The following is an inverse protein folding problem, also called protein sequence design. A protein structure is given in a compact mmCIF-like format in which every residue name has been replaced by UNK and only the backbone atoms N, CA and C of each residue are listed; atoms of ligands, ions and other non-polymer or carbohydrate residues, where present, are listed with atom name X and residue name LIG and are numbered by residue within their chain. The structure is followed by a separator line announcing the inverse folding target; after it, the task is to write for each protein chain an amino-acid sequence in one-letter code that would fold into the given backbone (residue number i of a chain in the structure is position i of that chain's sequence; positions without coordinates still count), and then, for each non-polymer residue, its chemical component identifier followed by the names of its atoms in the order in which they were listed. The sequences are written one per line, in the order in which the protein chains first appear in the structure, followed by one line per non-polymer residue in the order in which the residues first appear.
data_IF_291363358659
#
_entry.id   IF_291363358659
#
_cell.length_a   1.000
_cell.length_b   1.000
_cell.length_c   1.000
_cell.angle_alpha   90.00
_cell.angle_beta   90.00
_cell.angle_gamma   90.00
#
_symmetry.space_group_name_H-M   'P 1'
#
loop_
_entity.id
_entity.type
_entity.pdbx_description
1 polymer ?
#
# COMPACT_ATOMS: atom_id res chain seq x y z
N UNK A 1 -20.56 -3.21 24.18
CA UNK A 1 -18.78 -3.02 24.08
C UNK A 1 -17.95 -2.05 22.97
N UNK A 2 -17.13 -1.76 23.16
CA UNK A 2 -16.31 -1.00 22.17
C UNK A 2 -15.23 -2.03 21.40
N UNK A 3 -14.88 -1.78 20.13
CA UNK A 3 -14.70 -3.03 19.07
C UNK A 3 -13.26 -1.96 18.65
N UNK A 4 -12.60 -2.69 18.98
CA UNK A 4 -10.90 -2.04 18.18
C UNK A 4 -11.43 -1.78 16.28
N UNK A 5 -10.92 -1.08 16.11
CA UNK A 5 -10.95 -0.72 14.26
C UNK A 5 -10.08 -2.07 13.84
N UNK A 6 -10.26 -2.52 12.79
CA UNK A 6 -10.20 -4.15 11.83
C UNK A 6 -9.45 -3.37 10.87
N UNK A 7 -8.56 -3.61 10.49
CA UNK A 7 -7.92 -3.62 8.81
C UNK A 7 -7.75 -4.69 8.61
N UNK A 8 -7.59 -5.19 7.29
CA UNK A 8 -7.71 -6.57 6.21
C UNK A 8 -6.55 -6.15 5.47
N UNK A 9 -5.23 -7.01 5.74
CA UNK A 9 -4.39 -6.65 4.43
C UNK A 9 -4.60 -8.12 3.76
N UNK A 10 -4.54 -7.83 2.44
CA UNK A 10 -4.79 -9.00 1.35
C UNK A 10 -3.42 -8.63 0.15
N UNK A 11 -2.47 -9.80 0.73
CA UNK A 11 -1.52 -9.15 0.57
C UNK A 11 -0.30 -10.47 0.46
N UNK A 12 0.93 -10.42 -0.37
CA UNK A 12 1.88 -11.81 -0.30
C UNK A 12 2.42 -11.65 0.99
N UNK A 13 2.86 -13.04 1.50
CA UNK A 13 3.72 -13.26 2.57
C UNK A 13 5.49 -12.85 2.68
N UNK A 14 6.05 -12.54 3.25
CA UNK A 14 7.59 -12.10 3.24
C UNK A 14 8.25 -12.84 4.41
N UNK A 15 8.55 -13.80 4.04
CA UNK A 15 9.10 -14.47 4.81
C UNK A 15 10.61 -13.79 6.03
N UNK A 16 10.96 -12.95 5.27
CA UNK A 16 12.33 -12.05 5.80
C UNK A 16 11.41 -11.12 6.66
N UNK A 17 10.26 -10.96 6.99
CA UNK A 17 9.32 -10.31 7.63
C UNK A 17 9.48 -8.84 7.32
N UNK A 18 10.48 -8.14 6.41
CA UNK A 18 10.38 -7.37 6.04
C UNK A 18 9.37 -6.19 5.64
N UNK A 19 8.64 -6.81 4.51
CA UNK A 19 7.25 -6.58 3.76
C UNK A 19 6.23 -7.14 3.82
N UNK A 20 5.06 -6.83 2.97
CA UNK A 20 4.14 -8.16 3.09
C UNK A 20 3.34 -7.63 4.11
N UNK A 21 2.32 -8.47 4.11
CA UNK A 21 1.08 -9.00 5.15
C UNK A 21 2.41 -8.87 6.62
N UNK A 22 3.27 -9.05 6.84
CA UNK A 22 4.44 -9.05 7.99
C UNK A 22 4.65 -7.33 8.40
N UNK A 23 4.71 -7.12 7.26
CA UNK A 23 4.92 -5.59 7.56
C UNK A 23 3.58 -4.44 7.85
N UNK A 24 2.72 -5.52 7.10
CA UNK A 24 1.01 -4.91 7.06
C UNK A 24 0.83 -4.92 8.38
N UNK A 25 1.17 -6.34 9.15
CA UNK A 25 0.52 -6.50 10.79
C UNK A 25 1.47 -5.79 11.91
N UNK A 26 2.44 -5.51 11.71
CA UNK A 26 3.45 -4.62 12.15
C UNK A 26 2.71 -3.09 12.92
N UNK A 27 2.62 -3.03 11.25
CA UNK A 27 2.28 -1.37 11.41
C UNK A 27 0.96 -1.27 11.74
N UNK A 28 -0.06 -2.17 11.74
CA UNK A 28 -1.50 -1.95 12.14
C UNK A 28 -1.63 -2.14 13.94
N UNK A 29 -0.99 -2.80 14.22
CA UNK A 29 -0.99 -3.32 15.61
C UNK A 29 -0.17 -2.30 16.40
N UNK A 30 1.18 -1.54 15.47
CA UNK A 30 1.79 -0.77 15.98
C UNK A 30 0.94 0.91 16.52
N UNK A 31 -0.05 0.86 15.11
CA UNK A 31 -0.84 2.08 15.21
C UNK A 31 -2.27 1.51 16.23
N UNK A 32 -2.08 0.72 16.79
CA UNK A 32 -3.49 0.59 18.08
C UNK A 32 -4.47 0.10 17.03
N UNK A 33 -4.55 -0.62 15.88
CA UNK A 33 -5.44 -1.25 14.89
C UNK A 33 -5.58 -2.74 15.58
N UNK A 34 -6.87 -3.35 14.99
CA UNK A 34 -6.71 -5.26 15.13
C UNK A 34 -6.43 -5.33 13.86
N UNK A 35 -5.39 -6.21 12.98
CA UNK A 35 -4.88 -6.37 11.93
C UNK A 35 -5.63 -8.00 11.48
N UNK A 36 -5.88 -7.67 10.28
CA UNK A 36 -6.28 -9.46 9.63
C UNK A 36 -5.80 -9.29 8.58
N UNK A 37 -5.71 -10.77 8.15
CA UNK A 37 -5.20 -11.22 6.57
C UNK A 37 -5.70 -11.79 5.69
N UNK A 38 -5.19 -12.02 4.53
CA UNK A 38 -6.09 -13.01 3.24
C UNK A 38 -4.73 -12.76 2.68
N UNK A 39 -3.80 -14.24 2.44
CA UNK A 39 -2.76 -14.36 2.12
C UNK A 39 -2.60 -14.64 0.22
N UNK A 40 -2.24 -13.88 -0.80
CA UNK A 40 -2.24 -13.78 -1.82
C UNK A 40 -1.17 -14.93 -2.58
N UNK A 41 -0.12 -14.47 -1.80
CA UNK A 41 0.99 -15.32 -2.14
C UNK A 41 2.22 -15.74 -1.19
N UNK A 42 2.64 -16.90 -1.03
CA UNK A 42 4.39 -16.87 0.03
C UNK A 42 5.55 -16.59 -0.85
N UNK A 43 6.62 -16.03 -0.15
CA UNK A 43 7.29 -16.26 -0.92
C UNK A 43 8.78 -16.62 0.07
N UNK A 44 9.91 -17.26 -0.57
CA UNK A 44 10.73 -17.50 -0.10
C UNK A 44 11.74 -16.42 -0.05
N UNK A 45 11.55 -15.84 0.64
CA UNK A 45 12.25 -13.94 0.71
C UNK A 45 13.10 -13.27 1.87
N UNK A 46 14.11 -13.15 1.63
CA UNK A 46 15.14 -12.65 2.36
C UNK A 46 15.57 -11.23 2.08
N UNK A 47 16.81 -10.08 2.86
CA UNK A 47 17.27 -8.95 2.43
C UNK A 47 18.18 -8.87 1.12
N UNK A 48 18.26 -10.25 0.78
CA UNK A 48 19.09 -10.16 -0.76
C UNK A 48 17.94 -10.35 -1.78
N UNK A 49 16.86 -10.83 -1.99
CA UNK A 49 15.91 -11.30 -2.64
C UNK A 49 14.83 -12.34 -2.55
N UNK A 50 13.99 -12.42 -3.53
CA UNK A 50 13.03 -13.28 -3.76
C UNK A 50 13.54 -14.78 -4.21
N UNK A 51 13.52 -15.82 -3.49
CA UNK A 51 14.10 -17.14 -4.66
C UNK A 51 12.99 -17.70 -5.16
N UNK A 52 11.88 -17.78 -4.53
CA UNK A 52 10.68 -18.59 -4.93
C UNK A 52 9.30 -18.31 -4.65
N UNK A 53 8.60 -18.29 -5.04
CA UNK A 53 6.51 -17.95 -4.91
C UNK A 53 6.08 -18.65 -5.15
N UNK A 54 4.84 -19.34 -4.05
CA UNK A 54 3.75 -19.82 -3.58
C UNK A 54 2.57 -19.41 -3.83
N UNK A 55 1.92 -19.44 -4.72
CA UNK A 55 0.47 -18.86 -4.85
C UNK A 55 -0.61 -19.83 -3.92
N UNK A 56 -1.40 -19.62 -3.13
CA UNK A 56 -2.52 -20.40 -3.05
C UNK A 56 -3.30 -20.10 -4.57
N UNK A 57 -4.45 -21.73 -4.52
CA UNK A 57 -5.42 -21.46 -5.19
C UNK A 57 -6.46 -20.72 -5.07
N UNK A 58 -7.17 -19.53 -5.70
CA UNK A 58 -8.06 -18.82 -6.07
C UNK A 58 -9.18 -19.11 -5.30
N UNK A 59 -9.54 -20.40 -5.21
CA UNK A 59 -10.86 -20.66 -4.38
C UNK A 59 -10.38 -20.66 -2.93
N UNK A 60 -9.13 -20.73 -2.19
CA UNK A 60 -8.75 -20.93 -1.25
C UNK A 60 -8.22 -19.60 -0.91
N UNK A 61 -8.22 -18.47 -1.55
CA UNK A 61 -8.44 -16.66 -1.06
C UNK A 61 -9.19 -16.93 -1.09
N UNK A 62 -10.46 -17.26 -1.35
CA UNK A 62 -12.28 -16.84 -1.34
C UNK A 62 -12.03 -17.25 0.21
N UNK A 63 -11.17 -18.60 0.23
CA UNK A 63 -12.72 -19.12 1.60
C UNK A 63 -11.82 -18.34 2.81
N UNK A 64 -10.52 -17.51 2.40
CA UNK A 64 -9.97 -16.33 3.62
C UNK A 64 -10.90 -15.47 3.46
N UNK A 65 -11.17 -14.62 2.41
CA UNK A 65 -11.46 -13.20 2.34
C UNK A 65 -13.31 -13.63 2.82
N UNK A 66 -13.88 -14.67 2.74
CA UNK A 66 -14.89 -15.30 3.23
C UNK A 66 -15.44 -15.44 4.57
N UNK A 67 -14.29 -16.23 5.71
CA UNK A 67 -14.03 -16.38 6.76
C UNK A 67 -14.37 -15.28 7.76
N UNK A 68 -13.29 -14.19 6.81
CA UNK A 68 -12.41 -12.80 7.54
C UNK A 68 -14.18 -11.81 7.19
N UNK A 69 -15.11 -11.80 6.16
CA UNK A 69 -15.52 -11.11 5.97
C UNK A 69 -17.18 -11.72 6.89
N UNK A 70 -17.40 -12.75 6.71
CA UNK A 70 -18.19 -13.13 6.96
C UNK A 70 -18.67 -13.28 8.96
N UNK A 71 -17.34 -13.39 9.51
CA UNK A 71 -17.76 -13.57 11.20
C UNK A 71 -16.80 -11.67 11.55
N UNK A 72 -16.05 -11.26 11.23
CA UNK A 72 -14.92 -10.41 11.86
C UNK A 72 -15.40 -9.12 11.27
N UNK A 73 -15.26 -8.86 9.86
CA UNK A 73 -15.59 -7.97 9.01
C UNK A 73 -13.95 -7.06 9.01
N UNK A 74 -14.41 -6.31 8.28
CA UNK A 74 -13.26 -5.28 8.23
C UNK A 74 -13.64 -3.46 8.05
N UNK A 75 -13.19 -2.96 8.88
CA UNK A 75 -13.16 -0.71 8.68
C UNK A 75 -12.25 -0.42 7.94
N UNK A 76 -11.33 -0.89 7.71
CA UNK A 76 -10.61 -0.76 5.73
C UNK A 76 -9.68 -2.31 5.67
N UNK A 77 -9.60 -1.77 4.29
CA UNK A 77 -8.69 -2.67 3.24
C UNK A 77 -7.34 -2.19 2.46
N UNK A 78 -5.88 -2.71 3.45
CA UNK A 78 -5.27 -2.83 2.26
C UNK A 78 -5.31 -3.78 1.69
N UNK A 79 -4.62 -3.46 -0.20
CA UNK A 79 -4.37 -4.31 -0.66
C UNK A 79 -3.00 -4.69 -1.39
N UNK A 80 -2.14 -4.95 -1.18
CA UNK A 80 -0.77 -5.09 -1.95
C UNK A 80 -0.78 -6.04 -2.87
N UNK A 81 1.00 -7.09 -3.40
CA UNK A 81 1.26 -7.69 -4.40
C UNK A 81 -0.28 -9.07 -4.61
N UNK A 82 -0.71 -9.21 -5.66
CA UNK A 82 -1.17 -9.96 -6.50
C UNK A 82 -0.87 -10.17 -7.47
N UNK A 83 -0.70 -12.11 -7.35
CA UNK A 83 0.13 -12.38 -8.25
C UNK A 83 -0.38 -12.82 -9.36
N UNK A 84 -1.38 -12.60 -9.66
CA UNK A 84 -2.18 -12.89 -11.15
C UNK A 84 -3.61 -12.58 -11.30
N UNK A 85 -4.11 -12.18 -12.61
CA UNK A 85 -5.61 -12.41 -13.01
C UNK A 85 -6.22 -12.42 -12.09
N UNK A 86 -6.54 -14.10 -11.35
CA UNK A 86 -7.48 -15.12 -11.17
C UNK A 86 -7.30 -14.43 -9.91
N UNK A 87 -6.54 -13.94 -8.89
CA UNK A 87 -6.50 -13.48 -7.62
C UNK A 87 -6.80 -12.00 -7.50
N UNK A 88 -6.67 -11.62 -8.40
CA UNK A 88 -7.69 -9.68 -8.69
C UNK A 88 -8.63 -9.81 -8.83
N UNK A 89 -9.47 -10.93 -9.82
CA UNK A 89 -10.77 -10.81 -9.83
C UNK A 89 -11.35 -11.76 -8.39
N UNK A 90 -10.83 -12.56 -7.51
CA UNK A 90 -11.08 -13.14 -6.35
C UNK A 90 -11.44 -11.82 -5.65
N UNK A 91 -10.26 -10.81 -5.67
CA UNK A 91 -10.51 -10.09 -4.72
C UNK A 91 -11.45 -8.92 -4.72
N UNK A 92 -11.34 -8.52 -6.19
CA UNK A 92 -12.41 -7.64 -6.84
C UNK A 92 -13.58 -7.86 -6.36
N UNK A 93 -14.26 -9.25 -6.74
CA UNK A 93 -15.50 -9.88 -6.45
C UNK A 93 -15.94 -9.67 -4.67
N UNK A 94 -14.74 -10.16 -3.77
CA UNK A 94 -15.11 -9.73 -2.40
C UNK A 94 -15.33 -8.05 -2.12
N UNK A 95 -14.69 -7.62 -2.53
CA UNK A 95 -14.52 -5.90 -2.81
C UNK A 95 -16.36 -5.78 -2.57
N UNK A 96 -16.66 -6.23 -3.96
CA UNK A 96 -18.00 -5.87 -4.68
C UNK A 96 -18.74 -6.43 -3.65
N UNK A 97 -18.83 -7.75 -3.09
CA UNK A 97 -19.90 -8.26 -2.26
C UNK A 97 -19.51 -8.17 -1.08
N UNK A 98 -18.64 -7.51 -0.12
CA UNK A 98 -18.88 -7.05 1.22
C UNK A 98 -18.32 -5.60 1.53
N UNK A 99 -18.47 -4.53 0.25
CA UNK A 99 -18.05 -3.33 0.06
C UNK A 99 -17.98 -2.64 1.40
N UNK A 100 -16.28 -3.04 2.10
CA UNK A 100 -15.42 -2.46 3.10
C UNK A 100 -15.75 -0.91 2.34
N UNK A 101 -15.87 -0.02 3.94
CA UNK A 101 -16.16 1.54 3.25
C UNK A 101 -14.56 1.86 2.59
N UNK A 102 -13.19 1.48 3.63
CA UNK A 102 -12.04 2.00 2.58
C UNK A 102 -11.52 1.07 2.28
N UNK A 103 -10.65 1.62 1.00
CA UNK A 103 -9.78 0.79 0.59
C UNK A 103 -8.41 0.91 -0.14
N UNK A 104 -7.59 1.10 0.62
CA UNK A 104 -5.65 1.35 0.06
C UNK A 104 -5.31 0.13 -0.70
N UNK A 105 -5.24 0.65 -2.03
CA UNK A 105 -4.48 -0.29 -2.68
C UNK A 105 -2.90 0.36 -3.45
N UNK A 106 -2.30 -0.34 -2.73
CA UNK A 106 -0.92 -0.75 -3.00
C UNK A 106 -0.36 -1.00 -4.47
N UNK A 107 -0.08 -0.96 -5.83
CA UNK A 107 -0.28 -1.48 -7.19
C UNK A 107 1.03 -1.96 -6.89
N UNK A 108 1.50 -2.60 -6.05
CA UNK A 108 3.08 -3.79 -6.03
C UNK A 108 3.11 -4.10 -7.55
N UNK A 109 4.44 -4.03 -8.10
CA UNK A 109 4.66 -4.67 -9.17
C UNK A 109 5.86 -5.11 -9.59
N UNK A 110 6.95 -4.97 -8.48
CA UNK A 110 8.47 -5.45 -8.37
C UNK A 110 8.59 -5.31 -6.64
N UNK A 111 9.71 -6.16 -6.73
CA UNK A 111 9.90 -6.49 -5.18
C UNK A 111 11.15 -5.55 -4.85
N UNK A 112 11.48 -4.96 -3.83
CA UNK A 112 12.62 -3.91 -3.63
C UNK A 112 13.90 -4.34 -3.89
N UNK A 113 14.21 -5.66 -4.23
CA UNK A 113 15.38 -6.22 -4.90
C UNK A 113 15.57 -5.94 -6.12
N UNK A 114 14.38 -5.45 -7.36
CA UNK A 114 13.76 -5.12 -8.35
C UNK A 114 13.46 -6.53 -8.77
N UNK A 115 13.06 -7.42 -8.46
CA UNK A 115 12.38 -8.73 -8.96
C UNK A 115 10.60 -8.18 -9.50
N UNK A 116 10.31 -8.81 -10.27
CA UNK A 116 9.00 -8.81 -11.10
C UNK A 116 8.04 -9.51 -10.37
N UNK A 117 7.30 -8.69 -10.01
CA UNK A 117 6.34 -9.57 -9.08
C UNK A 117 4.96 -10.36 -10.30
N UNK A 118 4.27 -9.39 -10.73
CA UNK A 118 3.46 -9.24 -12.08
C UNK A 118 3.72 -9.66 -13.30
N UNK A 119 2.62 -9.99 -14.09
CA UNK A 119 2.80 -9.80 -15.54
C UNK A 119 1.84 -8.39 -16.14
N UNK A 120 2.11 -8.00 -17.36
CA UNK A 120 1.36 -7.10 -18.24
C UNK A 120 -0.27 -7.37 -17.65
N UNK A 121 -0.84 -8.53 -18.40
CA UNK A 121 -2.48 -8.85 -17.98
C UNK A 121 -2.65 -9.13 -16.29
N UNK A 122 -1.83 -9.40 -15.60
CA UNK A 122 -1.86 -8.63 -14.25
C UNK A 122 -2.31 -7.34 -13.66
N UNK A 123 -1.26 -6.65 -14.51
CA UNK A 123 -1.63 -4.91 -14.48
C UNK A 123 -3.05 -4.65 -14.78
N UNK A 124 -3.29 -5.16 -16.15
CA UNK A 124 -4.32 -4.67 -16.91
C UNK A 124 -5.93 -5.20 -16.26
N UNK A 125 -5.90 -6.17 -15.47
CA UNK A 125 -6.87 -6.64 -14.43
C UNK A 125 -6.96 -5.69 -12.91
N UNK A 126 -5.27 -5.53 -12.68
CA UNK A 126 -5.39 -4.55 -11.30
C UNK A 126 -6.19 -3.06 -11.92
N UNK A 127 -5.82 -2.09 -12.60
CA UNK A 127 -6.48 -1.17 -13.26
C UNK A 127 -8.01 -1.28 -13.13
N UNK A 128 -8.29 -2.50 -14.52
CA UNK A 128 -9.87 -3.02 -14.66
C UNK A 128 -10.77 -2.95 -13.55
N UNK A 129 -10.26 -3.82 -12.55
CA UNK A 129 -11.37 -3.96 -11.66
C UNK A 129 -10.95 -3.94 -10.50
N UNK A 130 -9.44 -3.17 -10.20
CA UNK A 130 -9.49 -2.81 -8.66
C UNK A 130 -9.82 -1.27 -8.15
N UNK A 131 -9.04 -0.71 -9.06
CA UNK A 131 -9.05 1.43 -9.41
C UNK A 131 -10.43 1.51 -8.50
N UNK A 132 -11.03 1.25 -9.26
CA UNK A 132 -12.67 1.98 -9.61
C UNK A 132 -13.13 1.78 -7.71
N UNK A 133 -12.73 0.48 -7.82
CA UNK A 133 -12.66 0.04 -5.83
C UNK A 133 -11.90 0.77 -4.61
N UNK A 134 -11.06 1.55 -5.24
CA UNK A 134 -10.17 1.44 -4.38
C UNK A 134 -10.50 3.24 -4.17
N UNK A 135 -10.13 3.41 -2.22
CA UNK A 135 -10.50 4.95 -2.05
C UNK A 135 -9.07 5.81 -2.40
N UNK A 136 -8.30 5.32 -2.62
CA UNK A 136 -6.65 5.73 -3.24
C UNK A 136 -5.82 4.70 -3.82
N UNK A 137 -4.99 5.01 -4.61
CA UNK A 137 -3.66 3.89 -5.36
C UNK A 137 -2.62 4.54 -5.14
N UNK A 138 -1.55 3.88 -4.33
CA UNK A 138 0.07 4.68 -4.22
C UNK A 138 0.83 4.24 -4.94
N UNK A 139 0.98 4.25 -5.73
CA UNK A 139 2.08 3.98 -6.84
C UNK A 139 3.51 4.49 -5.93
N UNK A 140 4.68 4.42 -6.78
CA UNK A 140 5.86 4.63 -6.42
C UNK A 140 6.26 5.17 -8.06
N UNK A 141 7.18 5.94 -8.36
CA UNK A 141 7.31 6.05 -9.86
C UNK A 141 7.73 5.47 -11.16
N UNK A 142 8.30 4.02 -10.89
CA UNK A 142 8.60 2.91 -11.29
C UNK A 142 6.98 2.10 -11.75
N UNK A 143 6.24 2.08 -10.69
CA UNK A 143 4.83 1.62 -10.88
C UNK A 143 4.02 2.29 -11.74
N UNK A 144 4.08 4.15 -11.12
CA UNK A 144 3.44 4.86 -12.34
C UNK A 144 3.61 5.33 -13.70
N UNK A 145 5.09 5.05 -14.08
CA UNK A 145 5.93 4.96 -15.23
C UNK A 145 4.90 3.98 -15.62
N UNK A 146 4.87 2.29 -15.71
CA UNK A 146 4.49 1.34 -16.10
C UNK A 146 3.04 1.59 -16.00
N UNK A 147 2.00 1.59 -15.88
CA UNK A 147 0.67 2.20 -15.55
C UNK A 147 0.50 3.10 -16.56
N UNK A 148 0.98 4.77 -16.99
CA UNK A 148 0.80 5.13 -17.48
C UNK A 148 1.25 4.90 -19.21
N UNK A 149 2.76 4.64 -19.14
CA UNK A 149 3.30 3.55 -20.43
C UNK A 149 4.57 4.53 -20.52
N UNK A 150 4.51 5.98 -19.53
CA UNK A 150 5.31 6.92 -20.02
C UNK A 150 6.63 7.52 -18.69
N UNK A 151 7.54 7.53 -18.88
CA UNK A 151 8.68 7.43 -17.73
C UNK A 151 8.25 8.77 -17.09
N UNK A 152 8.46 8.75 -15.83
CA UNK A 152 8.04 9.89 -15.10
C UNK A 152 9.04 10.04 -13.88
N UNK A 153 10.06 11.39 -14.31
CA UNK A 153 11.34 11.68 -13.59
C UNK A 153 11.26 12.47 -13.09
N UNK A 154 10.54 13.75 -13.13
CA UNK A 154 10.49 15.09 -12.78
C UNK A 154 9.06 15.48 -11.85
N UNK A 155 9.44 15.53 -10.61
CA UNK A 155 7.74 16.09 -10.15
C UNK A 155 6.79 17.22 -11.00
N UNK A 156 7.16 18.06 -11.77
CA UNK A 156 6.42 18.32 -12.94
C UNK A 156 5.26 17.48 -13.17
N UNK A 157 5.47 16.62 -13.11
CA UNK A 157 4.98 15.57 -14.24
C UNK A 157 4.32 14.49 -13.21
N UNK A 158 3.99 14.57 -11.87
CA UNK A 158 3.51 13.94 -10.66
C UNK A 158 1.70 14.46 -10.97
N UNK A 159 1.41 15.30 -10.91
CA UNK A 159 -0.03 15.86 -11.44
C UNK A 159 -1.19 15.51 -12.47
N UNK A 160 -0.23 15.23 -13.85
CA UNK A 160 -0.37 14.66 -15.14
C UNK A 160 -0.48 13.60 -15.18
N UNK A 161 0.46 12.84 -14.33
CA UNK A 161 0.44 11.46 -13.78
C UNK A 161 -0.45 10.68 -13.45
N UNK A 162 -0.75 11.48 -12.28
CA UNK A 162 -2.00 11.37 -11.12
C UNK A 162 -3.83 11.47 -11.65
N UNK A 163 -3.43 12.48 -12.59
CA UNK A 163 -5.02 12.54 -13.78
C UNK A 163 -5.01 11.44 -14.67
N UNK A 164 -3.70 10.72 -15.41
CA UNK A 164 -4.07 9.71 -16.40
C UNK A 164 -4.34 8.91 -15.30
N UNK A 165 -4.22 8.53 -13.98
CA UNK A 165 -4.45 7.16 -13.35
C UNK A 165 -5.65 7.47 -12.79
N UNK A 166 -6.06 8.54 -12.83
CA UNK A 166 -7.93 8.94 -12.38
C UNK A 166 -8.64 8.87 -13.45
N UNK A 167 -8.28 9.40 -14.88
CA UNK A 167 -8.88 8.48 -16.07
C UNK A 167 -9.54 7.34 -16.40
N UNK A 168 -8.01 6.08 -15.88
CA UNK A 168 -8.34 4.71 -15.43
C UNK A 168 -9.12 4.30 -14.55
N UNK A 169 -9.37 5.16 -13.90
CA UNK A 169 -10.48 4.93 -12.28
C UNK A 169 -10.17 5.02 -11.11
N UNK A 170 -8.94 5.65 -10.85
CA UNK A 170 -8.42 6.08 -9.67
C UNK A 170 -9.15 7.03 -9.30
N UNK A 171 -9.72 7.28 -7.97
CA UNK A 171 -10.64 8.24 -7.41
C UNK A 171 -9.90 9.42 -6.34
N UNK A 172 -8.48 8.60 -6.14
CA UNK A 172 -7.59 9.47 -5.05
C UNK A 172 -5.92 9.39 -6.07
N UNK A 173 -5.16 9.43 -5.60
CA UNK A 173 -3.98 9.10 -5.93
C UNK A 173 -2.65 9.81 -5.18
N UNK A 174 -2.08 8.64 -4.47
CA UNK A 174 -0.72 9.36 -3.61
C UNK A 174 0.17 9.15 -4.81
N UNK A 175 1.46 10.08 -5.07
CA UNK A 175 2.27 9.16 -5.73
C UNK A 175 3.85 9.59 -4.88
N UNK A 176 4.36 8.81 -4.87
CA UNK A 176 5.33 8.60 -4.35
C UNK A 176 6.75 8.80 -4.90
N UNK A 177 7.15 9.61 -4.24
CA UNK A 177 8.71 10.26 -5.08
C UNK A 177 9.75 10.05 -4.62
N UNK A 178 9.94 8.52 -3.52
CA UNK A 178 10.90 8.17 -2.94
C UNK A 178 12.17 8.08 -3.44
N UNK A 179 11.78 7.18 -4.92
CA UNK A 179 12.82 7.23 -5.95
C UNK A 179 13.40 8.11 -6.77
N UNK A 180 13.13 9.84 -6.35
CA UNK A 180 14.07 10.74 -6.91
C UNK A 180 15.26 10.82 -6.87
N UNK A 181 15.99 11.59 -7.22
CA UNK A 181 17.55 11.93 -6.73
C UNK A 181 17.80 13.09 -6.19
N UNK A 182 17.30 13.60 -5.08
CA UNK A 182 17.41 14.65 -4.41
C UNK A 182 17.19 14.38 -3.09
N UNK A 183 17.63 15.71 -2.10
CA UNK A 183 18.25 15.96 -1.00
C UNK A 183 16.60 15.84 -0.10
N UNK A 184 15.68 16.34 -0.47
CA UNK A 184 14.47 15.92 0.08
C UNK A 184 13.92 15.26 -0.75
N UNK A 185 12.26 14.40 -0.07
CA UNK A 185 11.46 13.71 -0.68
C UNK A 185 10.68 14.11 -0.81
N UNK A 186 9.61 13.97 -2.02
CA UNK A 186 8.49 14.13 -1.85
C UNK A 186 7.14 13.74 -2.86
N UNK A 187 6.70 13.50 -1.80
CA UNK A 187 4.85 12.58 -2.62
C UNK A 187 3.98 13.41 -2.41
N UNK A 188 3.32 13.16 -3.68
CA UNK A 188 2.25 14.35 -4.06
C UNK A 188 0.73 13.62 -3.97
N UNK A 189 -0.25 14.06 -3.05
CA UNK A 189 -1.59 13.39 -3.07
C UNK A 189 -2.10 14.29 -3.49
N UNK A 190 -3.27 13.51 -4.53
CA UNK A 190 -4.10 14.26 -5.85
C UNK A 190 -5.33 13.77 -4.83
N UNK A 191 -6.59 14.61 -4.95
CA UNK A 191 -8.09 14.19 -4.10
C UNK A 191 -8.87 15.10 -5.39
N UNK A 192 -9.28 13.71 -6.18
CA UNK A 192 -10.50 14.38 -7.22
C UNK A 192 -11.84 14.60 -6.25
N UNK A 193 -12.44 15.75 -6.89
CA UNK A 193 -14.24 15.76 -6.41
C UNK A 193 -14.72 14.92 -7.52
N UNK A 194 -15.88 14.80 -6.50
CA UNK A 194 -16.61 14.48 -7.71
C UNK A 194 -17.94 15.41 -8.52
N UNK A 195 -17.39 16.51 -8.80
CA UNK A 195 -17.77 17.18 -9.48
C UNK A 195 -16.90 18.16 -10.27
N UNK A 196 -16.14 17.31 -11.34
CA UNK A 196 -15.13 17.66 -12.44
C UNK A 196 -15.50 18.81 -12.80
N UNK A 197 -16.38 19.53 -13.04
CA UNK A 197 -16.86 20.99 -13.55
C UNK A 197 -16.35 22.17 -12.26
N UNK A 198 -16.30 21.90 -11.16
CA UNK A 198 -16.02 22.62 -10.17
C UNK A 198 -14.69 23.29 -10.71
N UNK A 199 -14.27 24.81 -9.81
CA UNK A 199 -13.11 25.54 -9.87
C UNK A 199 -11.83 24.10 -8.74
N UNK A 200 -12.33 23.73 -7.98
CA UNK A 200 -11.60 23.00 -6.96
C UNK A 200 -11.59 21.64 -7.37
N UNK A 201 -11.92 21.38 -8.67
CA UNK A 201 -12.34 19.79 -8.79
C UNK A 201 -11.05 18.68 -8.29
N UNK A 202 -9.95 19.60 -8.28
CA UNK A 202 -8.79 18.82 -7.90
C UNK A 202 -7.63 19.41 -6.54
N UNK A 203 -7.67 18.74 -5.36
CA UNK A 203 -6.86 19.53 -4.59
C UNK A 203 -5.74 18.96 -4.20
N UNK A 204 -4.27 19.57 -4.49
CA UNK A 204 -3.17 19.14 -4.61
C UNK A 204 -2.93 18.67 -3.25
N UNK A 205 -1.91 18.03 -2.41
CA UNK A 205 -1.17 18.54 -1.15
C UNK A 205 0.32 17.85 -1.48
N UNK A 206 1.51 18.70 -1.30
CA UNK A 206 2.57 18.06 -1.15
C UNK A 206 3.53 17.68 0.17
N UNK A 207 3.84 16.96 0.23
CA UNK A 207 4.74 16.52 1.54
C UNK A 207 5.84 16.09 1.48
N UNK A 208 6.51 17.22 1.74
CA UNK A 208 8.03 17.27 1.36
C UNK A 208 8.89 16.47 3.24
N UNK A 209 9.80 15.81 2.91
CA UNK A 209 10.55 15.17 4.25
C UNK A 209 11.99 15.36 3.38
N UNK A 210 13.13 15.71 4.35
CA UNK A 210 14.29 15.36 4.30
C UNK A 210 14.53 14.00 3.96
N UNK A 211 15.73 13.61 3.39
CA UNK A 211 16.17 12.61 2.86
C UNK A 211 16.60 11.70 3.68
N UNK A 212 16.60 10.79 4.19
CA UNK A 212 17.10 9.77 5.48
C UNK A 212 18.21 8.87 4.68
N UNK A 213 19.53 9.03 4.42
CA UNK A 213 20.39 7.92 3.81
C UNK A 213 20.53 6.89 4.33
N UNK A 214 19.85 5.79 4.24
CA UNK A 214 20.06 4.22 4.84
C UNK A 214 19.91 2.75 3.91
N UNK A 215 20.38 2.16 3.78
CA UNK A 215 19.51 0.59 3.87
C UNK A 215 18.45 0.19 4.13
N UNK A 216 18.05 0.80 4.95
CA UNK A 216 17.19 0.18 5.80
C UNK A 216 15.83 0.69 5.32
N UNK A 217 15.39 0.37 4.15
CA UNK A 217 13.63 0.76 2.95
C UNK A 217 12.85 -0.36 2.83
N UNK A 218 13.69 -1.43 2.95
CA UNK A 218 12.74 -2.59 2.57
C UNK A 218 11.11 -2.45 3.69
N UNK A 219 10.34 -2.85 2.44
CA UNK A 219 8.65 -2.53 3.32
C UNK A 219 8.26 -1.57 3.44
N UNK A 220 8.84 -0.09 3.06
CA UNK A 220 8.44 1.04 3.27
C UNK A 220 6.99 1.50 2.69
N UNK A 221 7.13 0.87 1.04
CA UNK A 221 5.46 1.50 0.80
C UNK A 221 4.20 0.42 1.57
N UNK A 222 4.76 -0.94 1.54
CA UNK A 222 3.51 -1.79 2.71
C UNK A 222 3.24 -0.94 3.92
N UNK A 223 4.11 -1.01 4.47
CA UNK A 223 4.00 -0.05 5.56
C UNK A 223 3.37 1.04 6.08
N UNK A 224 3.47 2.45 4.46
CA UNK A 224 2.83 3.41 4.18
C UNK A 224 1.51 2.93 3.87
N UNK A 225 0.82 1.99 3.23
CA UNK A 225 -0.44 1.87 2.60
C UNK A 225 -0.88 1.14 3.86
N UNK A 226 -0.74 0.65 5.11
CA UNK A 226 -0.93 -0.14 6.08
C UNK A 226 -1.41 1.31 6.80
N UNK A 227 -0.33 1.81 7.13
CA UNK A 227 -0.85 3.23 7.76
C UNK A 227 -2.07 3.85 7.50
N UNK A 228 -1.77 4.71 6.25
CA UNK A 228 -2.92 5.09 5.81
C UNK A 228 -4.39 4.11 6.13
N UNK A 229 -4.17 3.04 5.47
CA UNK A 229 -5.53 2.20 5.95
C UNK A 229 -5.89 2.31 7.45
N UNK A 230 -5.21 2.51 8.23
CA UNK A 230 -5.20 2.62 9.81
C UNK A 230 -5.54 3.84 9.68
N UNK A 231 -5.03 5.12 9.67
CA UNK A 231 -5.58 6.52 9.65
C UNK A 231 -7.10 6.74 9.28
N UNK A 232 -7.51 5.85 8.05
CA UNK A 232 -8.73 6.08 7.64
C UNK A 232 -9.39 4.95 8.62
N UNK A 233 -9.46 4.11 8.54
CA UNK A 233 -9.93 3.32 9.83
C UNK A 233 -10.74 3.62 11.41
N UNK A 234 -9.38 4.89 11.83
CA UNK A 234 -9.89 5.78 12.64
C UNK A 234 -10.64 7.17 12.66
N UNK A 235 -11.40 6.71 11.58
CA UNK A 235 -12.04 8.43 10.76
C UNK A 235 -11.36 9.66 10.74
N UNK A 236 -10.17 9.30 10.15
CA UNK A 236 -9.32 10.56 9.86
C UNK A 236 -9.23 10.77 8.55
N UNK A 237 -9.80 11.90 7.73
CA UNK A 237 -9.67 12.62 6.15
C UNK A 237 -8.67 12.12 5.75
N UNK A 238 -8.49 11.90 4.66
CA UNK A 238 -7.83 10.92 3.78
C UNK A 238 -6.24 12.04 3.75
N UNK A 239 -6.48 13.53 3.28
CA UNK A 239 -5.22 14.11 3.61
C UNK A 239 -4.34 14.13 5.09
N UNK A 240 -5.31 14.20 6.25
CA UNK A 240 -4.38 13.66 7.64
C UNK A 240 -4.54 12.25 7.51
N UNK A 241 -4.89 11.47 6.84
CA UNK A 241 -4.07 10.01 7.03
C UNK A 241 -2.95 9.76 6.50
N UNK A 242 -2.90 10.37 5.47
CA UNK A 242 -1.76 10.68 4.58
C UNK A 242 -0.97 11.08 5.18
N UNK A 243 -0.99 12.25 5.54
CA UNK A 243 0.14 13.24 6.32
C UNK A 243 0.45 12.07 7.64
N UNK A 244 -0.42 11.30 8.20
CA UNK A 244 0.11 10.34 9.59
C UNK A 244 0.76 9.45 9.10
N UNK A 245 0.41 8.72 8.26
CA UNK A 245 1.08 7.79 7.35
C UNK A 245 2.56 8.09 6.99
N UNK A 246 2.51 9.15 6.58
CA UNK A 246 3.78 9.60 5.76
C UNK A 246 5.05 9.76 7.19
N UNK A 247 4.57 10.59 7.99
CA UNK A 247 5.42 10.73 9.23
C UNK A 247 5.70 9.57 10.21
N UNK A 248 4.91 8.52 10.32
CA UNK A 248 4.89 7.20 10.73
C UNK A 248 5.99 6.41 10.03
N UNK A 249 6.45 6.35 8.97
CA UNK A 249 7.08 5.65 8.08
C UNK A 249 8.48 6.36 8.15
N UNK A 250 8.41 7.84 8.04
CA UNK A 250 9.72 8.31 8.10
C UNK A 250 10.12 8.10 9.66
N UNK A 251 9.60 8.14 10.61
CA UNK A 251 9.89 8.27 12.39
C UNK A 251 10.70 6.22 11.98
N UNK A 252 9.78 5.42 11.56
CA UNK A 252 10.32 4.20 11.52
C UNK A 252 11.51 4.02 10.53
N UNK A 253 11.73 4.62 9.81
CA UNK A 253 13.44 4.33 9.08
C UNK A 253 14.31 5.27 9.70
N UNK A 254 13.94 6.26 10.37
CA UNK A 254 14.92 7.28 11.10
C UNK A 254 15.42 5.99 12.18
N UNK A 255 14.44 5.70 12.80
CA UNK A 255 14.37 4.49 13.96
C UNK A 255 15.08 3.36 13.67
N UNK A 256 15.27 2.66 12.41
CA UNK A 256 15.83 1.49 11.64
C UNK A 256 17.45 1.84 11.34
N UNK A 257 18.05 3.25 11.18
CA UNK A 257 19.33 3.71 10.88
C UNK A 257 20.21 3.37 11.08
N UNK A 258 20.48 2.64 12.58
CA UNK A 258 21.34 1.90 13.19
C UNK A 258 21.26 0.12 13.42
N UNK A 259 19.90 -0.06 12.56
CA UNK A 259 19.59 -1.49 12.59
C UNK A 259 20.46 -2.16 11.52
N UNK A 260 20.93 -3.60 11.86
CA UNK A 260 21.25 -4.63 10.82
C UNK A 260 20.53 -5.80 11.02
N UNK A 261 20.02 -6.05 9.97
CA UNK A 261 18.66 -7.17 10.07
C UNK A 261 19.23 -7.89 7.99
N UNK A 262 19.42 -9.18 8.44
CA UNK A 262 20.60 -9.76 7.04
C UNK A 262 21.63 -8.68 6.63
N UNK A 263 22.16 -9.06 5.30
CA UNK A 263 23.29 -8.80 4.51
C UNK A 263 23.08 -7.37 3.46
N UNK A 264 21.79 -7.39 3.06
CA UNK A 264 21.19 -7.09 1.85
C UNK A 264 20.46 -5.63 2.30
N UNK A 265 18.69 -5.00 1.78
CA UNK A 265 18.29 -3.78 2.38
C UNK A 265 17.39 -4.96 3.69
N UNK A 266 18.00 -3.67 4.95
CA UNK A 266 16.79 -4.46 5.62
C UNK A 266 15.55 -3.67 5.99
N UNK A 267 14.74 -3.86 6.61
CA UNK A 267 12.88 -3.43 6.84
C UNK A 267 13.34 -2.08 8.02
N UNK A 268 12.26 -1.18 8.13
CA UNK A 268 11.87 -0.52 8.81
C UNK A 268 11.73 -0.80 10.26
N UNK A 269 11.76 0.50 10.89
CA UNK A 269 11.42 -0.20 12.79
C UNK A 269 9.94 0.20 12.78
N UNK A 270 9.09 -1.01 12.61
CA UNK A 270 8.24 -0.34 12.85
C UNK A 270 7.54 -0.08 14.41
N UNK A 271 8.40 -1.07 15.15
CA UNK A 271 8.24 -0.85 16.54
C UNK A 271 8.75 0.31 17.74
N UNK A 272 9.25 1.28 16.61
CA UNK A 272 9.59 2.35 17.45
C UNK A 272 8.70 2.95 18.40
N UNK A 273 7.43 3.20 18.41
CA UNK A 273 6.43 3.69 19.09
C UNK A 273 5.33 3.42 19.21
N UNK A 274 5.41 1.38 19.72
CA UNK A 274 3.81 1.38 19.62
C UNK A 274 2.61 1.54 20.49
N UNK A 275 1.51 1.64 19.85
CA UNK A 275 0.26 2.61 20.59
C UNK A 275 -0.61 1.02 21.11
N UNK A 276 -1.15 1.67 22.33
CA UNK A 276 -2.26 1.33 22.82
C UNK A 276 -3.55 0.53 21.92
N UNK A 277 -3.99 -0.61 21.72
CA UNK A 277 -5.43 -0.95 21.03
C UNK A 277 -6.20 0.22 21.51
N UNK A 278 -6.80 0.86 20.13
CA UNK A 278 -7.77 2.00 20.51
C UNK A 278 -9.26 0.94 20.09
N UNK A 279 -9.80 1.28 21.47
CA UNK A 279 -11.23 0.40 21.46
C UNK A 279 -12.78 1.60 21.56
#
# INVERSE_FOLDING_TARGET
MASPKKVLSIAGSDSGGGAGIQADLKTIAALGCYGLTAITALTAQNTQGVTAIHAPEPEFLRAQLDAVFEDIGADAVKIGMLHSPEIVAVVASALKRYQPGVVVLDPVMVATSGDRLITPQTQEHIVAELFPLATIVTPNLDELSWLIGTTVDSWTQFEESAKALHAMGAKNVLVKGGHMKSPNLMDMLVEFTARPEAADAIAITEIVKPRIHTQNLHGTGCTLSSAIACFLALGYPLKAAVKGAQDYVYQAISAAVAMRIGSGHGPVNHSFSPQSMHL
#
